data_IF_019944864321
#
_entry.id   IF_019944864321
#
_cell.length_a   1.000
_cell.length_b   1.000
_cell.length_c   1.000
_cell.angle_alpha   90.00
_cell.angle_beta   90.00
_cell.angle_gamma   90.00
#
_symmetry.space_group_name_H-M   'P 1'
#
loop_
_entity.id
_entity.type
_entity.pdbx_description
1 polymer ?
#
# COMPACT_ATOMS: atom_id res chain seq x y z
N UNK A 1 13.85 -9.11 -8.19
CA UNK A 1 12.68 -8.96 -9.21
C UNK A 1 13.74 -9.27 -10.93
N UNK A 2 12.73 -10.21 -10.83
CA UNK A 2 13.30 -10.65 -12.68
C UNK A 2 13.52 -9.27 -13.80
N UNK A 3 14.35 -9.59 -14.28
CA UNK A 3 14.54 -8.51 -15.38
C UNK A 3 13.01 -8.30 -16.28
N UNK A 4 12.14 -9.36 -16.27
CA UNK A 4 11.13 -9.28 -16.93
C UNK A 4 10.02 -8.20 -16.11
N UNK A 5 10.15 -8.19 -14.47
CA UNK A 5 9.08 -7.61 -14.06
C UNK A 5 10.09 -6.14 -14.14
N UNK A 6 11.22 -5.92 -14.01
CA UNK A 6 11.77 -4.19 -14.26
C UNK A 6 11.27 -4.02 -15.82
N UNK A 7 11.52 -4.72 -17.01
CA UNK A 7 11.14 -4.33 -18.48
C UNK A 7 9.90 -3.96 -18.69
N UNK A 8 8.38 -4.67 -17.95
CA UNK A 8 7.37 -4.33 -17.68
C UNK A 8 6.70 -3.29 -16.96
N UNK A 9 7.43 -2.94 -16.02
CA UNK A 9 7.31 -1.82 -15.30
C UNK A 9 7.86 -0.61 -16.20
N UNK A 10 8.72 -0.82 -16.53
CA UNK A 10 9.57 0.35 -17.97
C UNK A 10 8.10 0.89 -18.79
N UNK A 11 8.02 -0.57 -19.36
CA UNK A 11 6.92 -0.30 -20.90
C UNK A 11 5.61 0.78 -19.83
N UNK A 12 5.07 0.36 -18.49
CA UNK A 12 3.71 1.24 -18.05
C UNK A 12 4.07 2.49 -17.28
N UNK A 13 5.75 2.90 -17.66
CA UNK A 13 5.96 4.12 -17.14
C UNK A 13 5.76 4.99 -18.51
N UNK A 14 6.37 4.37 -19.49
CA UNK A 14 6.63 5.16 -21.29
C UNK A 14 5.22 5.32 -21.91
N UNK A 15 4.46 4.08 -21.89
CA UNK A 15 2.95 4.34 -22.13
C UNK A 15 1.73 3.41 -21.47
N UNK A 16 0.69 3.87 -21.47
CA UNK A 16 -0.79 2.62 -20.60
C UNK A 16 -1.16 2.22 -21.97
N UNK A 17 -0.69 1.91 -22.85
CA UNK A 17 -1.19 1.57 -24.17
C UNK A 17 0.22 0.41 -24.37
N UNK A 18 0.91 0.54 -24.23
CA UNK A 18 1.92 -0.95 -24.70
C UNK A 18 1.62 -1.73 -24.18
N UNK A 19 1.53 -1.97 -22.37
CA UNK A 19 1.76 -3.15 -21.89
C UNK A 19 0.09 -4.10 -22.45
N UNK A 20 -0.72 -3.69 -23.02
CA UNK A 20 -1.87 -3.93 -23.25
C UNK A 20 -1.81 -4.66 -25.30
N UNK A 21 -0.96 -3.49 -25.51
CA UNK A 21 -0.94 -4.14 -27.31
C UNK A 21 -0.05 -5.09 -26.90
N UNK A 22 1.11 -5.08 -26.24
CA UNK A 22 1.69 -6.51 -26.56
C UNK A 22 1.25 -7.60 -25.39
N UNK A 23 0.24 -7.50 -25.22
CA UNK A 23 -0.41 -8.71 -23.84
C UNK A 23 0.38 -8.88 -22.87
N UNK A 24 1.27 -7.97 -22.51
CA UNK A 24 2.05 -8.17 -21.30
C UNK A 24 1.09 -7.91 -20.08
N UNK A 25 0.63 -9.11 -19.27
CA UNK A 25 0.06 -9.24 -18.20
C UNK A 25 0.63 -8.97 -17.19
N UNK A 26 0.65 -8.19 -16.10
CA UNK A 26 1.12 -7.70 -14.87
C UNK A 26 1.86 -8.61 -14.03
N UNK A 27 0.95 -9.78 -13.81
CA UNK A 27 0.81 -11.16 -12.89
C UNK A 27 0.81 -12.50 -14.20
N UNK A 28 1.43 -13.15 -13.63
CA UNK A 28 1.53 -14.47 -14.79
C UNK A 28 -0.20 -15.37 -14.40
N UNK A 29 -0.68 -16.00 -15.17
CA UNK A 29 -2.04 -16.43 -14.75
C UNK A 29 -1.99 -17.37 -13.33
N UNK A 30 -0.87 -18.56 -13.35
CA UNK A 30 -0.89 -19.34 -12.54
C UNK A 30 -1.12 -19.14 -10.69
N UNK A 31 -0.39 -17.20 -10.53
CA UNK A 31 -0.54 -16.82 -9.50
C UNK A 31 -1.72 -16.24 -9.44
N UNK A 32 -2.37 -15.65 -10.50
CA UNK A 32 -3.70 -14.85 -10.29
C UNK A 32 -4.62 -15.70 -9.93
N UNK A 33 -4.41 -17.22 -10.55
CA UNK A 33 -5.54 -18.20 -10.43
C UNK A 33 -5.52 -18.68 -8.98
N UNK A 34 -4.61 -19.12 -8.33
CA UNK A 34 -3.73 -19.40 -6.78
C UNK A 34 -4.65 -18.24 -6.09
N UNK A 35 -4.65 -16.81 -5.86
CA UNK A 35 -5.26 -15.76 -5.34
C UNK A 35 -6.63 -15.84 -5.39
N UNK A 36 -7.52 -16.10 -6.53
CA UNK A 36 -8.45 -15.72 -7.03
C UNK A 36 -9.14 -17.41 -6.30
N UNK A 37 -8.62 -18.55 -6.28
CA UNK A 37 -9.18 -19.69 -5.32
C UNK A 37 -8.65 -19.48 -4.17
N UNK A 38 -7.89 -18.88 -3.63
CA UNK A 38 -7.71 -18.98 -2.03
C UNK A 38 -8.88 -18.00 -1.17
N UNK A 39 -8.71 -16.72 -1.95
CA UNK A 39 -10.23 -16.00 -1.16
C UNK A 39 -11.68 -16.43 -1.77
N UNK A 40 -11.64 -17.56 -2.64
CA UNK A 40 -13.09 -18.12 -2.69
C UNK A 40 -13.47 -18.93 -1.73
N UNK A 41 -12.84 -19.97 -2.09
CA UNK A 41 -12.00 -20.72 -1.23
C UNK A 41 -12.49 -20.59 0.30
N UNK A 42 -12.05 -19.40 1.03
CA UNK A 42 -12.00 -18.84 2.63
C UNK A 42 -12.85 -18.68 2.24
N UNK A 43 -13.79 -17.42 1.38
CA UNK A 43 -15.50 -16.84 1.78
C UNK A 43 -16.50 -18.08 1.54
N UNK A 44 -16.17 -19.15 0.53
CA UNK A 44 -17.48 -20.60 0.43
C UNK A 44 -16.80 -21.02 2.11
N UNK A 45 -15.42 -21.47 2.22
CA UNK A 45 -15.84 -22.20 3.67
C UNK A 45 -16.00 -21.16 5.28
N UNK A 46 -16.19 -20.29 4.89
CA UNK A 46 -17.01 -19.15 5.91
C UNK A 46 -18.24 -19.28 5.84
N UNK A 47 -19.34 -19.26 4.60
CA UNK A 47 -20.51 -19.89 4.23
C UNK A 47 -20.61 -20.95 5.33
N UNK A 48 -20.19 -21.90 4.09
CA UNK A 48 -20.84 -23.35 4.50
C UNK A 48 -20.42 -23.86 6.20
N UNK A 49 -19.41 -22.88 6.91
CA UNK A 49 -19.60 -23.37 8.53
C UNK A 49 -20.26 -22.28 9.29
N UNK A 50 -20.43 -21.19 8.83
CA UNK A 50 -21.05 -19.91 9.77
C UNK A 50 -20.19 -19.33 10.00
N UNK A 51 -18.66 -19.46 9.59
CA UNK A 51 -17.40 -18.06 10.63
C UNK A 51 -17.76 -16.92 10.01
N UNK A 52 -17.86 -16.85 11.36
CA UNK A 52 -17.55 -14.13 11.23
C UNK A 52 -16.83 -14.77 11.71
N UNK A 53 -15.38 -13.86 10.79
CA UNK A 53 -14.82 -12.98 11.89
C UNK A 53 -14.40 -11.31 11.52
N UNK A 54 -14.45 -10.76 12.71
CA UNK A 54 -14.63 -8.81 12.38
C UNK A 54 -13.14 -8.87 11.35
N UNK A 55 -13.08 -9.13 10.42
CA UNK A 55 -11.81 -9.26 9.71
C UNK A 55 -12.37 -8.15 7.92
N UNK A 56 -11.44 -8.04 7.26
CA UNK A 56 -11.62 -7.38 5.62
C UNK A 56 -12.41 -8.66 4.73
N UNK A 57 -12.60 -9.74 4.69
CA UNK A 57 -12.87 -10.78 3.79
C UNK A 57 -14.52 -10.62 4.77
N UNK A 58 -14.58 -10.50 5.92
CA UNK A 58 -16.34 -10.35 6.52
C UNK A 58 -16.63 -9.12 5.41
N UNK A 59 -15.82 -7.79 5.76
CA UNK A 59 -16.48 -6.67 5.29
C UNK A 59 -16.78 -6.74 3.89
N UNK A 60 -16.13 -7.38 2.82
CA UNK A 60 -16.14 -7.65 1.55
C UNK A 60 -17.41 -8.70 1.32
N UNK A 61 -17.30 -9.75 1.85
CA UNK A 61 -18.95 -10.42 2.29
C UNK A 61 -20.08 -9.92 2.19
N UNK A 62 -19.94 -9.00 3.36
CA UNK A 62 -21.25 -8.14 3.60
C UNK A 62 -21.34 -6.98 2.76
N UNK A 63 -20.29 -6.31 1.80
CA UNK A 63 -20.59 -5.56 0.82
C UNK A 63 -21.33 -6.19 -0.47
N UNK A 64 -20.63 -7.26 -0.59
CA UNK A 64 -20.90 -8.54 -1.71
C UNK A 64 -22.56 -8.79 -1.23
N UNK A 65 -23.12 -9.17 -0.41
CA UNK A 65 -24.54 -9.04 -0.24
C UNK A 65 -25.34 -7.89 -0.13
N UNK A 66 -24.44 -6.75 0.03
CA UNK A 66 -26.11 -5.30 0.32
C UNK A 66 -25.63 -4.85 -1.30
N UNK A 67 -24.69 -5.50 -2.19
CA UNK A 67 -24.88 -5.26 -3.34
C UNK A 67 -26.05 -6.18 -4.30
N UNK A 68 -25.91 -7.50 -4.20
CA UNK A 68 -26.82 -8.03 -4.46
C UNK A 68 -28.36 -8.12 -4.20
N UNK A 69 -28.55 -7.37 -3.04
CA UNK A 69 -29.99 -6.93 -2.48
C UNK A 69 -30.18 -5.28 -2.94
N UNK A 70 -29.61 -4.54 -3.71
CA UNK A 70 -29.67 -3.41 -4.22
C UNK A 70 -30.53 -3.20 -5.72
N UNK A 71 -31.82 -2.47 -5.70
CA UNK A 71 -32.31 -2.66 -6.22
C UNK A 71 -31.34 -1.38 -7.67
N UNK A 72 -31.21 -2.15 -8.65
CA UNK A 72 -30.06 -1.66 -9.41
C UNK A 72 -30.91 -0.58 -10.95
N UNK A 73 -30.80 0.64 -10.77
CA UNK A 73 -31.21 1.40 -11.71
C UNK A 73 -30.23 1.37 -13.05
N UNK A 74 -30.86 0.49 -14.09
CA UNK A 74 -30.37 0.08 -15.40
C UNK A 74 -29.48 0.90 -16.27
N UNK A 75 -29.71 2.99 -15.93
CA UNK A 75 -28.74 3.72 -15.88
C UNK A 75 -27.98 4.12 -15.21
N UNK A 76 -27.76 3.22 -14.42
CA UNK A 76 -26.47 3.60 -13.20
C UNK A 76 -25.59 3.44 -13.82
N UNK A 77 -24.75 3.79 -14.34
CA UNK A 77 -23.12 3.47 -15.07
C UNK A 77 -22.16 3.49 -14.08
N UNK A 78 -22.47 4.28 -12.98
CA UNK A 78 -21.45 4.05 -11.79
C UNK A 78 -21.34 2.94 -10.50
N UNK A 79 -22.41 1.93 -11.40
CA UNK A 79 -22.86 0.88 -10.10
C UNK A 79 -21.55 -0.61 -10.72
N UNK A 80 -20.55 -0.60 -9.48
CA UNK A 80 -20.07 -1.35 -9.76
C UNK A 80 -20.40 -2.93 -9.34
N UNK A 81 -20.28 -3.92 -9.97
CA UNK A 81 -20.62 -5.27 -9.48
C UNK A 81 -19.80 -6.03 -8.74
N UNK A 82 -20.27 -6.66 -7.13
CA UNK A 82 -19.00 -6.56 -6.80
C UNK A 82 -19.07 -8.25 -6.93
N UNK A 83 -18.45 -8.71 -7.95
CA UNK A 83 -18.56 -10.64 -8.33
C UNK A 83 -16.93 -10.80 -7.67
N UNK A 84 -16.58 -12.37 -7.53
CA UNK A 84 -15.77 -12.56 -6.91
C UNK A 84 -14.13 -13.03 -7.20
N UNK A 85 -14.39 -12.06 -8.33
CA UNK A 85 -12.90 -11.68 -9.01
C UNK A 85 -12.59 -10.14 -8.54
N UNK A 86 -13.27 -9.52 -8.37
CA UNK A 86 -13.40 -8.19 -7.60
C UNK A 86 -12.99 -8.31 -6.41
N UNK A 87 -13.86 -9.02 -5.80
CA UNK A 87 -13.44 -9.52 -4.22
C UNK A 87 -11.96 -10.17 -4.17
N UNK A 88 -11.67 -10.76 -4.46
CA UNK A 88 -10.47 -11.81 -5.06
C UNK A 88 -9.13 -10.51 -5.18
N UNK A 89 -9.72 -9.85 -6.35
CA UNK A 89 -8.10 -8.36 -6.63
C UNK A 89 -8.02 -7.57 -5.58
N UNK A 90 -9.34 -7.06 -4.51
CA UNK A 90 -9.28 -6.31 -3.66
C UNK A 90 -8.52 -6.62 -2.80
N UNK A 91 -8.51 -7.91 -2.37
CA UNK A 91 -7.76 -8.99 -1.37
C UNK A 91 -6.49 -8.95 -1.62
N UNK A 92 -6.30 -9.20 -2.75
CA UNK A 92 -4.91 -9.07 -3.20
C UNK A 92 -4.23 -8.21 -3.08
N UNK A 93 -4.76 -6.89 -3.81
CA UNK A 93 -4.26 -5.57 -3.70
C UNK A 93 -3.68 -5.16 -1.87
N UNK A 94 -4.58 -5.39 -1.11
CA UNK A 94 -4.22 -5.35 0.06
C UNK A 94 -3.36 -6.35 1.07
N UNK A 95 -3.03 -7.13 0.45
CA UNK A 95 -2.06 -8.45 0.83
C UNK A 95 -0.48 -7.98 0.19
N UNK A 96 -0.34 -7.28 -1.14
CA UNK A 96 0.86 -6.77 -1.60
C UNK A 96 1.11 -6.02 -1.34
N UNK A 97 0.41 -4.64 -1.38
CA UNK A 97 0.18 -3.25 -0.94
C UNK A 97 0.95 -3.27 0.95
N UNK A 98 0.32 -3.97 1.89
CA UNK A 98 0.68 -4.07 3.11
C UNK A 98 1.42 -4.68 3.65
N UNK A 99 1.82 -6.06 2.85
CA UNK A 99 3.20 -6.80 3.23
C UNK A 99 4.43 -6.68 2.94
N UNK A 100 4.74 -6.39 1.64
CA UNK A 100 6.10 -5.71 1.18
C UNK A 100 6.56 -4.51 1.86
N UNK A 101 5.93 -3.85 1.76
CA UNK A 101 6.23 -2.25 2.06
C UNK A 101 6.35 -2.02 3.43
N UNK A 102 5.69 -2.76 4.61
CA UNK A 102 6.30 -3.42 5.81
C UNK A 102 7.23 -3.61 6.19
N UNK A 103 7.22 -4.99 5.70
CA UNK A 103 8.27 -5.88 6.18
C UNK A 103 9.66 -4.83 5.51
N UNK A 104 9.76 -4.84 4.39
CA UNK A 104 10.78 -3.90 4.27
C UNK A 104 11.32 -2.77 4.95
N UNK A 105 10.05 -1.93 5.87
CA UNK A 105 10.43 -0.74 6.39
C UNK A 105 10.84 -1.30 7.88
N UNK A 106 9.89 -2.35 8.37
CA UNK A 106 10.53 -3.13 9.36
C UNK A 106 12.15 -3.56 9.16
N UNK A 107 12.81 -4.26 8.34
CA UNK A 107 13.78 -4.99 8.03
C UNK A 107 15.03 -3.66 8.09
N UNK A 108 14.41 -2.14 7.21
CA UNK A 108 15.61 -1.40 7.75
C UNK A 108 15.41 -0.52 9.15
N UNK A 109 14.29 -0.79 9.39
CA UNK A 109 14.38 -0.23 10.88
C UNK A 109 15.03 -0.72 12.08
N UNK A 110 14.89 -2.06 12.13
CA UNK A 110 15.63 -3.17 13.03
C UNK A 110 17.13 -3.13 12.28
N UNK A 111 17.98 -2.72 11.07
CA UNK A 111 19.00 -2.58 10.81
C UNK A 111 19.62 -1.32 11.51
N UNK A 112 19.01 -0.42 11.40
CA UNK A 112 19.60 1.40 11.89
C UNK A 112 19.55 0.95 13.18
N UNK A 113 17.76 0.54 14.14
CA UNK A 113 18.25 -0.15 16.06
C UNK A 113 19.85 -0.78 15.86
N UNK A 114 19.90 -1.77 14.84
CA UNK A 114 21.31 -2.55 15.24
C UNK A 114 22.32 -2.32 15.28
N UNK A 115 22.83 -0.72 14.37
CA UNK A 115 24.13 -0.10 14.24
C UNK A 115 23.80 1.31 15.36
N UNK A 116 22.69 1.61 15.59
CA UNK A 116 22.66 2.87 16.22
C UNK A 116 22.24 2.50 17.84
N UNK A 117 22.79 1.90 18.59
CA UNK A 117 22.45 1.27 20.18
C UNK A 117 21.62 2.21 20.95
N UNK A 118 22.40 3.74 21.10
CA UNK A 118 21.74 4.71 21.72
C UNK A 118 20.57 4.67 21.54
N UNK A 119 20.02 4.83 20.09
CA UNK A 119 18.48 4.66 19.35
C UNK A 119 18.05 3.70 20.11
N UNK A 120 18.33 2.61 20.30
CA UNK A 120 17.41 1.15 20.37
C UNK A 120 17.41 1.01 21.87
N UNK A 121 18.48 1.16 22.60
CA UNK A 121 17.80 1.46 24.27
C UNK A 121 17.10 2.44 24.65
N UNK A 122 17.23 3.56 24.48
CA UNK A 122 15.88 4.65 24.47
C UNK A 122 14.43 4.25 24.15
N UNK A 123 14.42 3.81 22.67
CA UNK A 123 13.40 2.72 22.39
C UNK A 123 12.75 1.97 22.82
N UNK A 124 13.41 0.56 23.53
CA UNK A 124 13.33 -0.13 24.07
C UNK A 124 12.77 0.42 26.05
N UNK A 125 13.72 1.49 26.00
CA UNK A 125 13.05 1.98 27.26
C UNK A 125 11.69 2.64 27.20
N UNK A 126 10.84 3.37 26.12
CA UNK A 126 9.90 3.68 26.50
C UNK A 126 8.97 2.65 25.85
N UNK A 127 9.03 1.58 25.15
CA UNK A 127 8.34 0.12 25.25
C UNK A 127 8.44 -0.12 26.34
N UNK A 128 9.26 -0.41 27.34
CA UNK A 128 9.27 -1.13 28.75
C UNK A 128 8.34 0.13 29.33
N UNK A 129 8.29 1.00 29.58
CA UNK A 129 7.12 2.18 30.15
C UNK A 129 6.29 1.55 30.12
N UNK A 130 5.87 1.92 28.95
CA UNK A 130 4.33 1.99 28.09
C UNK A 130 4.02 0.38 28.50
N UNK A 131 4.54 -0.56 28.11
CA UNK A 131 4.18 -1.60 28.72
C UNK A 131 3.84 -2.18 30.37
N UNK A 132 4.60 -1.17 30.77
CA UNK A 132 4.34 -1.11 32.19
C UNK A 132 2.72 -0.26 32.73
N UNK A 133 2.88 0.77 32.02
CA UNK A 133 1.69 1.97 32.53
C UNK A 133 0.43 0.93 31.79
N UNK A 134 0.61 0.22 30.58
CA UNK A 134 -1.26 -0.62 30.27
C UNK A 134 -1.14 -1.89 30.72
N UNK A 135 -0.05 -2.79 30.42
CA UNK A 135 0.07 -4.17 31.34
C UNK A 135 -0.13 -4.99 30.13
N UNK A 136 0.13 -4.58 28.80
CA UNK A 136 -0.32 -5.30 27.71
C UNK A 136 -0.15 -4.15 26.31
N UNK A 137 0.66 -5.04 25.10
CA UNK A 137 0.77 -3.80 24.10
C UNK A 137 -0.80 -4.34 23.02
N UNK A 138 -1.42 -3.23 23.52
CA UNK A 138 -3.01 -2.82 22.69
C UNK A 138 -2.84 -1.53 22.01
N UNK A 139 -3.83 -1.33 21.58
CA UNK A 139 -4.22 0.09 20.52
C UNK A 139 -3.88 1.41 21.28
N UNK A 140 -4.42 1.49 22.48
CA UNK A 140 -4.19 2.59 23.30
C UNK A 140 -2.63 2.99 23.48
N UNK A 141 -1.96 1.63 23.99
CA UNK A 141 -0.61 1.41 24.80
C UNK A 141 0.45 2.11 23.10
N UNK A 142 0.12 1.55 21.37
CA UNK A 142 0.92 2.37 20.81
C UNK A 142 1.12 3.66 20.44
N UNK A 143 0.18 3.93 20.70
CA UNK A 143 -0.28 5.70 20.48
C UNK A 143 0.72 6.28 21.06
N UNK A 144 1.01 5.87 22.86
CA UNK A 144 1.69 6.54 23.64
C UNK A 144 3.00 6.48 23.59
N UNK A 145 3.78 5.83 22.78
CA UNK A 145 5.08 5.37 22.03
C UNK A 145 5.49 6.49 20.91
N UNK A 146 5.79 7.96 21.16
CA UNK A 146 6.00 9.22 20.32
C UNK A 146 7.59 8.78 19.65
N UNK A 147 8.26 7.86 20.75
CA UNK A 147 9.52 7.63 19.82
C UNK A 147 9.74 6.58 19.00
N UNK A 148 8.78 5.39 19.16
CA UNK A 148 8.45 4.33 18.17
C UNK A 148 8.23 5.36 16.64
N UNK A 149 7.30 6.28 16.94
CA UNK A 149 6.97 6.87 15.72
C UNK A 149 8.07 7.61 15.39
N UNK A 150 8.80 8.08 15.88
CA UNK A 150 10.02 9.32 15.08
C UNK A 150 10.44 7.76 14.64
N UNK A 151 11.14 6.90 14.85
CA UNK A 151 11.80 5.88 14.31
C UNK A 151 11.65 5.26 13.33
N UNK A 152 10.47 5.09 12.97
CA UNK A 152 10.07 4.26 12.18
C UNK A 152 9.50 5.48 11.13
N UNK A 153 9.41 6.95 11.48
CA UNK A 153 8.94 8.38 11.15
C UNK A 153 10.63 8.31 9.71
N UNK A 154 11.83 8.49 10.62
CA UNK A 154 13.13 8.18 10.26
C UNK A 154 13.70 7.28 9.57
N UNK A 155 13.11 6.29 9.88
CA UNK A 155 13.77 4.75 9.15
C UNK A 155 12.38 5.05 7.52
N UNK A 156 11.53 5.36 6.99
CA UNK A 156 10.84 5.90 5.72
C UNK A 156 11.80 6.86 5.56
N UNK A 157 12.06 8.07 5.81
CA UNK A 157 12.50 9.26 5.54
C UNK A 157 14.00 8.65 4.81
N UNK A 158 14.76 8.02 5.54
CA UNK A 158 15.81 7.04 4.84
C UNK A 158 15.81 6.35 4.14
N UNK A 159 14.74 5.30 3.86
CA UNK A 159 14.42 4.26 3.30
C UNK A 159 13.09 4.07 3.11
N UNK A 160 12.67 5.21 1.61
CA UNK A 160 10.67 5.62 1.36
C UNK A 160 11.07 3.93 0.36
N UNK A 161 10.01 3.41 0.48
CA UNK A 161 9.93 2.45 -0.15
C UNK A 161 9.44 2.46 -0.92
N UNK A 162 8.35 3.42 -1.70
CA UNK A 162 7.86 4.69 -2.93
C UNK A 162 9.25 5.53 -2.92
N UNK A 163 10.38 5.20 -3.74
CA UNK A 163 11.14 6.66 -4.00
C UNK A 163 10.82 7.17 -4.81
N UNK A 164 9.80 7.26 -5.74
CA UNK A 164 9.07 8.50 -6.87
C UNK A 164 7.13 7.73 -6.53
N UNK A 165 6.73 8.81 -7.08
CA UNK A 165 5.09 8.88 -7.20
C UNK A 165 4.64 9.34 -8.63
N UNK A 166 4.06 8.51 -9.00
CA UNK A 166 3.73 8.82 -10.43
C UNK A 166 1.86 9.74 -10.36
N UNK A 167 1.51 10.94 -11.20
CA UNK A 167 0.33 11.62 -11.00
C UNK A 167 0.48 11.91 -12.92
N UNK A 168 -0.92 11.69 -13.59
CA UNK A 168 -1.20 11.80 -14.60
C UNK A 168 -2.39 13.17 -14.18
N UNK A 169 -1.82 14.56 -15.11
CA UNK A 169 -2.38 15.37 -15.02
C UNK A 169 -3.90 15.34 -15.38
N UNK A 170 -4.81 15.77 -15.03
CA UNK A 170 -6.83 15.22 -16.14
C UNK A 170 -7.18 16.71 -15.78
N UNK A 171 -6.55 17.79 -15.32
CA UNK A 171 -6.92 19.00 -16.12
C UNK A 171 -6.00 19.80 -16.04
N UNK A 172 -5.58 20.92 -16.70
CA UNK A 172 -4.28 21.71 -17.27
C UNK A 172 -4.29 23.20 -15.60
N UNK A 173 -3.26 22.65 -15.48
CA UNK A 173 -2.95 23.33 -14.40
C UNK A 173 -1.55 24.06 -14.49
N UNK A 174 -1.42 25.71 -13.95
CA UNK A 174 -0.34 26.27 -13.64
C UNK A 174 -0.04 25.84 -11.89
N UNK A 175 1.38 24.99 -12.28
CA UNK A 175 2.42 24.52 -11.01
C UNK A 175 2.67 26.09 -10.40
N UNK A 176 1.99 26.59 -8.86
CA UNK A 176 2.24 27.53 -8.12
C UNK A 176 4.22 27.79 -8.09
N UNK A 177 4.67 28.47 -8.22
CA UNK A 177 6.70 29.07 -9.26
C UNK A 177 6.77 28.37 -10.02
N UNK A 178 6.04 27.76 -10.81
CA UNK A 178 6.69 27.26 -11.71
C UNK A 178 6.76 28.22 -13.05
N UNK A 179 7.71 27.81 -13.94
CA UNK A 179 7.33 28.58 -15.18
C UNK A 179 6.70 27.75 -16.31
N UNK A 180 5.85 26.70 -16.11
CA UNK A 180 5.19 26.15 -17.17
C UNK A 180 3.89 25.76 -16.48
N UNK A 181 3.26 25.54 -17.50
CA UNK A 181 1.51 24.77 -17.40
C UNK A 181 2.08 23.29 -17.57
N UNK A 182 1.06 22.53 -16.63
CA UNK A 182 1.02 21.23 -17.03
C UNK A 182 -0.46 20.89 -17.88
N UNK A 183 -0.30 20.39 -19.22
CA UNK A 183 -1.76 20.34 -20.10
C UNK A 183 -2.11 18.64 -19.38
N UNK A 184 -3.37 18.43 -19.68
CA UNK A 184 -4.11 17.14 -19.82
C UNK A 184 -3.42 16.05 -19.97
N UNK A 185 -2.70 14.80 -19.66
CA UNK A 185 -2.13 14.14 -20.04
C UNK A 185 -0.84 13.90 -19.83
N UNK A 186 -0.23 14.92 -19.15
CA UNK A 186 1.11 15.02 -18.92
C UNK A 186 1.14 14.02 -17.49
N UNK A 187 2.65 13.51 -17.32
CA UNK A 187 2.93 12.45 -16.54
C UNK A 187 3.68 13.73 -15.20
N UNK A 188 3.66 13.41 -14.14
CA UNK A 188 4.53 14.51 -13.04
C UNK A 188 4.98 13.11 -12.45
N UNK A 189 6.70 13.33 -11.96
CA UNK A 189 6.60 12.26 -11.35
C UNK A 189 7.81 12.87 -10.09
N UNK A 190 6.49 12.95 -8.70
CA UNK A 190 7.69 13.32 -7.83
C UNK A 190 8.80 12.69 -6.63
N UNK A 191 9.67 13.57 -6.90
CA UNK A 191 10.96 12.51 -6.42
C UNK A 191 11.11 12.38 -5.03
N UNK A 192 10.73 11.54 -4.26
CA UNK A 192 10.49 11.21 -2.94
C UNK A 192 11.33 11.18 -2.43
N UNK A 193 12.57 10.29 -3.02
CA UNK A 193 14.29 10.08 -2.27
C UNK A 193 14.93 11.10 -1.94
N UNK A 194 15.06 11.88 -3.62
CA UNK A 194 16.05 13.20 -3.36
C UNK A 194 15.26 14.09 -2.54
N UNK A 195 13.49 14.31 -2.64
CA UNK A 195 12.96 15.13 -1.03
C UNK A 195 13.47 14.92 0.15
N UNK A 196 13.51 13.56 0.44
CA UNK A 196 14.03 13.09 2.06
C UNK A 196 15.07 13.54 2.15
N UNK A 197 16.08 13.16 0.76
CA UNK A 197 17.14 13.38 1.51
C UNK A 197 18.08 15.08 1.33
N UNK A 198 17.57 15.98 0.95
CA UNK A 198 17.53 17.77 0.14
C UNK A 198 18.11 18.23 1.65
N UNK A 199 19.25 18.66 1.87
CA UNK A 199 19.57 19.26 2.86
C UNK A 199 19.09 20.68 3.02
N UNK A 200 18.37 21.47 2.25
CA UNK A 200 17.15 22.41 2.50
C UNK A 200 16.33 22.10 3.35
N UNK A 201 15.85 21.01 4.11
CA UNK A 201 14.93 20.29 4.32
C UNK A 201 15.59 19.51 5.44
N UNK A 202 16.17 19.16 5.08
CA UNK A 202 16.81 17.76 6.36
C UNK A 202 18.48 18.18 6.38
N UNK A 203 19.02 18.96 7.32
CA UNK A 203 20.30 19.41 7.81
C UNK A 203 21.57 18.39 7.76
N UNK A 204 21.20 16.87 7.82
CA UNK A 204 22.04 16.16 7.86
C UNK A 204 21.07 14.87 6.99
N UNK A 205 20.74 14.95 5.98
CA UNK A 205 20.13 14.19 5.37
C UNK A 205 20.32 12.57 5.05
#
# INVERSE_FOLDING_TARGET
PSWRFKVRTFMRVISDSLPSLLGVKAFDKSKEDFFINLVNDTMKYREDNKVERNDFIQILMNLKKIDENMEIDPNNESHVILDDKLLAANTFIFFIAGFETTATTLTFSMFELAVNQDIQNKLRQEVQTTFKKYGAINYDSTKDMDYLDRVISETLRKYPIAGSLIRRCTKAWQVPGAKGKLEVGDRVVIPVYPIHHDPKYYPEP
#
